data_IF_138891241920
#
_entry.id   IF_138891241920
#
_cell.length_a   1.000
_cell.length_b   1.000
_cell.length_c   1.000
_cell.angle_alpha   90.00
_cell.angle_beta   90.00
_cell.angle_gamma   90.00
#
_symmetry.space_group_name_H-M   'P 1'
#
loop_
_entity.id
_entity.type
_entity.pdbx_description
1 polymer ?
#
# COMPACT_ATOMS: atom_id res chain seq x y z
N UNK A 1 -7.03 40.50 1.26
CA UNK A 1 -6.93 40.10 0.25
C UNK A 1 -5.71 38.77 -0.39
N UNK A 2 -5.93 37.78 -0.10
CA UNK A 2 -4.99 36.80 -1.15
C UNK A 2 -6.17 35.61 -1.08
N UNK A 3 -7.48 35.36 -2.03
CA UNK A 3 -8.20 34.48 -2.23
C UNK A 3 -8.13 34.25 -3.59
N UNK A 4 -8.09 33.03 -4.51
CA UNK A 4 -8.27 32.56 -5.57
C UNK A 4 -7.06 31.94 -6.27
N UNK A 5 -6.47 31.09 -6.24
CA UNK A 5 -6.08 30.13 -7.12
C UNK A 5 -6.16 28.86 -7.61
N UNK A 6 -6.70 28.42 -6.47
CA UNK A 6 -7.13 26.74 -6.55
C UNK A 6 -7.61 26.08 -7.17
N UNK A 7 -8.37 26.74 -8.25
CA UNK A 7 -9.66 26.53 -9.01
C UNK A 7 -8.91 25.60 -10.61
N UNK A 8 -7.94 25.95 -10.92
CA UNK A 8 -7.22 25.56 -12.26
C UNK A 8 -6.70 24.38 -12.10
N UNK A 9 -5.92 24.58 -11.01
CA UNK A 9 -5.08 22.85 -10.84
C UNK A 9 -5.62 21.94 -10.93
N UNK A 10 -6.78 21.72 -10.17
CA UNK A 10 -8.17 20.54 -9.90
C UNK A 10 -8.17 20.24 -11.32
N UNK A 11 -8.53 20.83 -12.43
CA UNK A 11 -9.15 20.59 -13.54
C UNK A 11 -8.14 20.12 -14.66
N UNK A 12 -6.28 20.57 -14.19
CA UNK A 12 -5.21 20.00 -14.57
C UNK A 12 -5.45 18.52 -14.23
N UNK A 13 -5.28 18.50 -13.07
CA UNK A 13 -5.25 17.02 -12.68
C UNK A 13 -6.21 16.51 -12.60
N UNK A 14 -7.91 16.39 -12.88
CA UNK A 14 -8.71 15.44 -13.60
C UNK A 14 -8.58 15.08 -14.72
N UNK A 15 -8.12 16.09 -15.79
CA UNK A 15 -8.31 15.26 -16.73
C UNK A 15 -7.18 14.73 -17.16
N UNK A 16 -5.81 14.87 -16.16
CA UNK A 16 -4.72 13.83 -16.90
C UNK A 16 -5.38 12.00 -16.10
N UNK A 17 -6.19 12.07 -14.86
CA UNK A 17 -6.50 10.92 -14.26
C UNK A 17 -7.29 10.21 -15.28
N UNK A 18 -8.61 11.38 -15.93
CA UNK A 18 -9.67 10.84 -16.76
C UNK A 18 -8.70 10.29 -18.46
N UNK A 19 -7.81 10.55 -18.46
CA UNK A 19 -6.98 9.71 -19.81
C UNK A 19 -6.01 8.40 -19.13
N UNK A 20 -6.07 8.37 -17.75
CA UNK A 20 -5.35 6.76 -17.36
C UNK A 20 -6.33 5.73 -17.16
N UNK A 21 -6.43 4.94 -18.43
CA UNK A 21 -7.25 3.56 -18.26
C UNK A 21 -7.02 2.77 -16.81
N UNK A 22 -8.05 2.43 -16.74
CA UNK A 22 -8.36 1.46 -15.44
C UNK A 22 -8.45 2.32 -14.26
N UNK A 23 -7.83 3.68 -13.84
CA UNK A 23 -7.82 4.39 -12.51
C UNK A 23 -8.92 3.91 -11.51
N UNK A 24 -10.14 4.13 -11.47
CA UNK A 24 -11.17 3.64 -10.66
C UNK A 24 -11.47 2.19 -10.46
N UNK A 25 -10.46 1.74 -10.90
CA UNK A 25 -11.06 -0.30 -10.43
C UNK A 25 -9.70 -0.77 -9.52
N UNK A 26 -9.13 0.02 -9.15
CA UNK A 26 -7.71 -0.51 -7.62
C UNK A 26 -8.04 -0.03 -7.12
N UNK A 27 -9.18 0.27 -6.20
CA UNK A 27 -9.29 0.70 -4.96
C UNK A 27 -10.09 -0.50 -4.05
N UNK A 28 -10.55 -1.43 -3.74
CA UNK A 28 -11.59 -2.16 -3.57
C UNK A 28 -10.67 -3.37 -2.52
N UNK A 29 -9.86 -2.19 -1.62
CA UNK A 29 -9.58 -2.63 -0.58
C UNK A 29 -10.12 -2.12 1.05
N UNK A 30 -10.19 -3.15 1.96
CA UNK A 30 -10.64 -2.38 3.07
C UNK A 30 -9.72 -1.81 4.15
N UNK A 31 -9.87 -0.47 4.94
CA UNK A 31 -8.87 -0.26 5.54
C UNK A 31 -9.01 -0.93 6.80
N UNK A 32 -8.04 -1.01 7.65
CA UNK A 32 -7.45 -1.26 8.91
C UNK A 32 -6.76 -0.75 10.03
N UNK A 33 -7.94 -0.58 11.03
CA UNK A 33 -7.57 0.66 11.58
C UNK A 33 -6.47 -0.46 12.70
N UNK A 34 -5.97 0.54 13.51
CA UNK A 34 -4.41 -0.01 14.42
C UNK A 34 -5.13 0.71 15.83
N UNK A 35 -4.87 0.01 16.83
CA UNK A 35 -5.25 0.60 18.46
C UNK A 35 -4.50 1.28 18.80
N UNK A 36 -3.26 0.94 18.59
CA UNK A 36 -1.90 1.05 19.52
C UNK A 36 -0.81 0.81 18.52
N UNK A 37 0.77 1.52 18.53
CA UNK A 37 1.79 1.27 18.12
C UNK A 37 2.28 -0.13 18.16
N UNK A 38 2.30 -0.82 19.30
CA UNK A 38 2.58 -2.41 19.18
C UNK A 38 1.99 -3.22 18.34
N UNK A 39 0.59 -3.17 17.96
CA UNK A 39 -0.21 -3.88 17.57
C UNK A 39 -0.04 -3.79 15.88
N UNK A 40 0.18 -2.17 15.48
CA UNK A 40 0.83 -1.61 14.04
C UNK A 40 2.42 -2.28 13.74
N UNK A 41 3.40 -2.48 14.87
CA UNK A 41 5.06 -3.34 14.70
C UNK A 41 4.78 -4.33 14.52
N UNK A 42 3.92 -4.96 15.23
CA UNK A 42 3.80 -6.58 15.48
C UNK A 42 3.07 -7.12 13.86
N UNK A 43 1.91 -6.45 13.50
CA UNK A 43 1.23 -6.66 11.91
C UNK A 43 2.36 -6.80 11.38
N UNK A 44 3.02 -5.28 11.07
CA UNK A 44 4.17 -5.23 9.91
C UNK A 44 5.03 -6.23 9.87
N UNK A 45 5.56 -6.79 11.06
CA UNK A 45 6.64 -7.60 11.17
C UNK A 45 6.57 -9.04 11.01
N UNK A 46 4.96 -9.66 11.37
CA UNK A 46 4.48 -10.34 10.91
C UNK A 46 4.14 -10.99 9.23
N UNK A 47 4.28 -9.97 8.46
CA UNK A 47 3.77 -9.35 7.37
C UNK A 47 5.31 -10.28 6.47
N UNK A 48 6.46 -9.36 7.17
CA UNK A 48 7.78 -9.97 6.78
C UNK A 48 8.26 -11.51 6.19
N UNK A 49 7.56 -12.27 6.97
CA UNK A 49 8.02 -13.60 7.33
C UNK A 49 8.11 -14.60 6.01
N UNK A 50 7.09 -14.29 5.43
CA UNK A 50 6.86 -14.98 4.19
C UNK A 50 7.79 -14.25 2.81
N UNK A 51 8.39 -13.65 3.33
CA UNK A 51 9.35 -13.03 2.14
C UNK A 51 10.89 -13.43 2.47
N UNK A 52 11.39 -14.24 3.63
CA UNK A 52 12.77 -15.18 3.69
C UNK A 52 13.11 -15.52 2.76
N UNK A 53 12.23 -16.50 1.93
CA UNK A 53 12.61 -17.62 1.05
C UNK A 53 12.50 -17.22 0.31
N UNK A 54 12.21 -17.89 -1.44
CA UNK A 54 12.18 -17.89 -2.84
C UNK A 54 10.68 -17.29 -2.78
N UNK A 55 10.20 -16.92 -3.96
CA UNK A 55 9.00 -17.26 -4.18
C UNK A 55 8.59 -18.62 -4.76
N UNK A 56 7.62 -18.98 -4.55
CA UNK A 56 7.02 -20.44 -5.16
C UNK A 56 4.73 -20.31 -4.96
N UNK A 57 4.97 -21.85 -5.74
CA UNK A 57 3.29 -21.59 -5.81
C UNK A 57 3.15 -22.03 -4.33
N UNK A 58 3.56 -22.53 -3.16
CA UNK A 58 3.21 -22.04 -2.16
C UNK A 58 2.89 -21.22 -1.31
N UNK A 59 3.63 -20.19 -1.22
CA UNK A 59 3.57 -18.82 -0.73
C UNK A 59 3.26 -17.78 -1.20
N UNK A 60 3.17 -17.71 -2.64
CA UNK A 60 2.68 -16.40 -3.34
C UNK A 60 1.61 -15.29 -2.61
N UNK A 61 0.24 -16.92 -2.41
CA UNK A 61 -0.70 -16.33 -2.18
C UNK A 61 -0.88 -15.36 -0.60
N UNK A 62 0.15 -16.05 0.00
CA UNK A 62 0.46 -15.21 1.30
C UNK A 62 1.09 -13.94 1.28
N UNK A 63 2.21 -13.73 0.60
CA UNK A 63 2.53 -12.37 0.12
C UNK A 63 1.87 -11.53 -0.72
N UNK A 64 0.73 -12.38 -1.27
CA UNK A 64 0.10 -11.08 -1.76
C UNK A 64 -1.06 -10.76 -0.99
N UNK A 65 -1.73 -11.62 0.17
CA UNK A 65 -2.41 -11.04 1.37
C UNK A 65 -1.12 -9.89 2.23
N UNK A 66 -0.51 -10.20 2.44
CA UNK A 66 0.71 -9.53 2.84
C UNK A 66 0.56 -7.86 2.10
N UNK A 67 0.38 -7.72 1.11
CA UNK A 67 0.85 -6.50 0.62
C UNK A 67 -1.00 -6.01 0.69
N UNK A 68 -1.88 -6.66 -0.03
CA UNK A 68 -2.90 -6.38 0.70
C UNK A 68 -3.30 -5.71 2.23
N UNK A 69 -3.01 -6.38 3.22
CA UNK A 69 -3.23 -5.81 4.29
C UNK A 69 -1.61 -4.52 4.65
N UNK A 70 -0.66 -4.86 4.16
CA UNK A 70 -0.19 -3.19 4.04
C UNK A 70 -1.04 -2.09 3.67
N UNK A 71 -1.79 -2.21 2.49
CA UNK A 71 -2.49 -1.52 1.79
C UNK A 71 -3.42 -1.38 2.38
N UNK A 72 -4.34 -1.85 3.14
CA UNK A 72 -5.14 -1.75 4.44
C UNK A 72 -4.75 -0.47 5.59
N UNK A 73 -3.82 -1.02 6.14
CA UNK A 73 -2.94 0.02 7.29
C UNK A 73 -3.06 1.30 6.80
N UNK A 74 -1.95 1.46 5.61
CA UNK A 74 -2.24 3.27 5.16
C UNK A 74 -3.11 3.28 4.94
N UNK A 75 -4.52 2.63 4.12
CA UNK A 75 -6.02 3.37 4.03
C UNK A 75 -6.39 3.80 5.66
N UNK A 76 -6.19 2.72 6.55
CA UNK A 76 -6.77 3.07 7.87
C UNK A 76 -6.78 3.91 8.90
N UNK A 77 -6.42 3.94 9.96
CA UNK A 77 -5.97 5.09 11.17
C UNK A 77 -4.49 5.25 11.61
N UNK A 78 -3.62 4.48 10.78
CA UNK A 78 -2.50 4.70 11.09
C UNK A 78 -1.72 5.89 10.88
N UNK A 79 -2.02 6.22 9.53
CA UNK A 79 -1.41 7.03 9.03
C UNK A 79 -2.18 8.74 10.21
N UNK A 80 -2.73 8.58 11.11
CA UNK A 80 -3.14 9.56 11.83
C UNK A 80 -2.52 9.35 13.22
N UNK A 81 -3.08 8.09 13.44
CA UNK A 81 -2.70 8.00 15.05
C UNK A 81 -0.87 7.76 15.07
N UNK A 82 -0.16 6.94 14.37
CA UNK A 82 1.01 6.69 15.05
C UNK A 82 1.97 6.47 13.21
N UNK A 83 2.24 8.12 12.79
CA UNK A 83 2.13 8.20 11.57
C UNK A 83 4.23 7.94 11.21
N UNK A 84 5.05 8.22 12.12
CA UNK A 84 6.14 7.96 12.59
C UNK A 84 6.75 6.23 12.91
N UNK A 85 5.67 5.39 13.27
CA UNK A 85 5.74 4.71 13.42
C UNK A 85 5.63 3.96 11.83
N UNK A 86 4.20 3.53 11.32
CA UNK A 86 4.10 3.37 10.06
C UNK A 86 4.87 4.03 8.95
N UNK A 87 5.42 4.73 9.02
CA UNK A 87 6.91 5.06 7.85
C UNK A 87 7.80 4.30 8.12
N UNK A 88 8.35 3.77 9.61
CA UNK A 88 9.36 2.53 10.01
C UNK A 88 9.23 1.39 9.25
N UNK A 89 7.59 0.87 9.63
CA UNK A 89 6.85 -0.31 8.80
C UNK A 89 6.94 -0.57 7.44
N UNK A 90 6.75 0.77 6.52
CA UNK A 90 7.20 0.79 5.14
C UNK A 90 8.24 0.65 4.54
N UNK A 91 9.36 1.54 5.58
CA UNK A 91 10.38 1.51 5.20
C UNK A 91 11.21 -0.20 5.07
N UNK A 92 11.23 -0.85 6.64
CA UNK A 92 11.34 -2.04 7.10
C UNK A 92 10.97 -3.18 5.60
N UNK A 93 9.76 -2.49 5.17
CA UNK A 93 8.72 -3.69 4.41
C UNK A 93 9.47 -4.09 2.97
N UNK A 94 10.19 -2.39 2.79
CA UNK A 94 10.69 -2.31 1.29
C UNK A 94 11.50 -3.48 0.66
N UNK A 95 11.60 -3.98 1.24
CA UNK A 95 12.20 -5.63 0.24
C UNK A 95 11.40 -6.72 0.19
N UNK A 96 10.23 -6.46 0.86
CA UNK A 96 9.30 -7.02 0.50
C UNK A 96 8.63 -6.93 -0.20
N UNK A 97 8.53 -5.21 -0.59
CA UNK A 97 7.65 -5.14 -1.46
C UNK A 97 8.76 -4.83 -3.10
N UNK A 98 9.76 -4.70 -2.95
CA UNK A 98 10.37 -4.54 -3.80
C UNK A 98 10.90 -6.22 -4.80
N UNK A 99 10.58 -7.55 -3.33
CA UNK A 99 10.25 -8.58 -3.87
C UNK A 99 8.88 -8.73 -5.19
N UNK A 100 8.03 -8.28 -4.64
CA UNK A 100 6.70 -8.83 -4.89
C UNK A 100 6.19 -7.71 -6.01
N UNK A 101 6.70 -6.63 -6.50
CA UNK A 101 6.81 -6.35 -7.69
C UNK A 101 7.75 -6.62 -8.80
N UNK A 102 8.43 -7.30 -8.59
CA UNK A 102 9.40 -8.71 -9.81
C UNK A 102 8.22 -9.86 -9.72
N UNK A 103 7.36 -10.39 -9.07
CA UNK A 103 6.82 -11.47 -9.48
C UNK A 103 5.95 -11.62 -10.99
N UNK A 104 6.13 -12.67 -11.39
CA UNK A 104 5.91 -12.68 -12.58
C UNK A 104 3.91 -13.06 -12.16
N UNK A 105 3.66 -12.70 -11.20
CA UNK A 105 2.25 -13.28 -11.30
C UNK A 105 1.42 -11.69 -10.95
N UNK A 106 0.74 -11.94 -12.32
CA UNK A 106 -0.06 -10.24 -12.63
C UNK A 106 -1.08 -9.91 -11.39
N UNK A 107 -1.73 -10.73 -10.48
CA UNK A 107 -2.59 -10.57 -9.31
C UNK A 107 -1.80 -9.88 -8.02
N UNK A 108 -0.15 -10.48 -7.56
CA UNK A 108 0.68 -10.08 -7.42
C UNK A 108 1.21 -8.74 -6.78
N UNK A 109 1.88 -8.40 -8.00
CA UNK A 109 2.70 -7.62 -8.78
C UNK A 109 1.64 -6.63 -8.86
N UNK A 110 0.29 -6.58 -9.57
CA UNK A 110 -0.82 -5.38 -9.81
C UNK A 110 -1.06 -5.13 -8.46
N UNK A 111 -0.82 -5.82 -7.29
CA UNK A 111 -1.62 -5.21 -6.05
C UNK A 111 -0.35 -4.33 -5.47
N UNK A 112 0.81 -5.25 -5.25
CA UNK A 112 1.88 -4.14 -5.29
C UNK A 112 2.36 -2.86 -5.67
N UNK A 113 2.33 -2.62 -7.33
CA UNK A 113 2.22 -1.21 -7.71
C UNK A 113 1.04 -0.42 -7.08
N UNK A 114 0.01 -1.14 -6.76
CA UNK A 114 -1.20 0.17 -6.20
C UNK A 114 -1.06 0.15 -4.64
N UNK A 115 0.23 -0.46 -3.98
CA UNK A 115 0.50 0.43 -2.35
C UNK A 115 1.28 1.28 -3.05
N UNK A 116 2.59 1.15 -3.93
CA UNK A 116 3.42 2.19 -4.13
C UNK A 116 3.07 3.71 -4.89
#
# INVERSE_FOLDING_TARGET
MMENSKPQESNQLMKLISNIPCYYTLDNINAIDVSNEFALEDTASGLLLQFEWKESEYNWREREKCIIELRGLIRGTAYKLHPTILANCIKISKEAIAKTCLSLRSTLSSNDCQLC
#
